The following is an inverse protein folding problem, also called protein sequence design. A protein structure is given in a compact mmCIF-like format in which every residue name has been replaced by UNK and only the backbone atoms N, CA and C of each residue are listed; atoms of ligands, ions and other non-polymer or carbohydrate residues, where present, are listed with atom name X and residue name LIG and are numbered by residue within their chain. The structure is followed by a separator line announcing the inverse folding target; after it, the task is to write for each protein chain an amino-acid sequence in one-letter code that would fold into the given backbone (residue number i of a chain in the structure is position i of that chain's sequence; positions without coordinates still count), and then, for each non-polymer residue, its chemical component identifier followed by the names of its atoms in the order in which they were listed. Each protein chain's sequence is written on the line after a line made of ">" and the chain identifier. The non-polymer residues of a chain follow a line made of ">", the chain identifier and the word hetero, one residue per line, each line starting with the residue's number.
data_IF_169571088832
#
_entry.id   IF_169571088832
#
_cell.length_a   1.000
_cell.length_b   1.000
_cell.length_c   1.000
_cell.angle_alpha   90.00
_cell.angle_beta   90.00
_cell.angle_gamma   90.00
#
_symmetry.space_group_name_H-M   'P 1'
#
loop_
_entity.id
_entity.type
_entity.pdbx_description
1 polymer ?
#
# COMPACT_ATOMS: atom_id res chain seq x y z
N UNK A 1 -26.86 -9.27 -3.65
CA UNK A 1 -25.97 -8.55 -2.86
C UNK A 1 -26.58 -7.11 -2.78
N UNK A 2 -26.32 -6.77 -1.30
CA UNK A 2 -26.75 -5.48 -0.88
C UNK A 2 -26.14 -4.45 -1.73
N UNK A 3 -26.72 -3.09 -2.32
CA UNK A 3 -26.01 -2.42 -3.04
C UNK A 3 -26.09 -1.18 -2.09
N UNK A 4 -25.34 -0.32 -1.81
CA UNK A 4 -25.62 0.91 -1.18
C UNK A 4 -26.04 2.13 -1.84
N UNK A 5 -26.79 3.14 -1.52
CA UNK A 5 -27.71 3.64 -2.03
C UNK A 5 -27.07 4.82 -2.31
N UNK A 6 -25.63 5.68 -1.93
CA UNK A 6 -25.19 6.17 -1.91
C UNK A 6 -23.67 5.82 -2.11
N UNK A 7 -23.01 6.11 -3.18
CA UNK A 7 -20.99 6.30 -3.29
C UNK A 7 -20.43 7.41 -3.75
N UNK A 8 -18.94 7.37 -2.90
CA UNK A 8 -18.58 8.09 -3.93
C UNK A 8 -18.14 8.05 -5.01
N UNK A 9 -18.17 9.60 -5.94
CA UNK A 9 -18.13 9.44 -7.61
C UNK A 9 -16.75 8.68 -8.15
N UNK A 10 -17.18 7.86 -8.97
CA UNK A 10 -15.67 7.34 -10.05
C UNK A 10 -15.07 8.37 -10.59
N UNK A 11 -13.62 8.09 -10.03
CA UNK A 11 -12.73 8.90 -11.29
C UNK A 11 -13.48 8.76 -13.02
N UNK A 12 -13.27 10.02 -13.45
CA UNK A 12 -13.69 10.13 -15.01
C UNK A 12 -13.15 11.30 -15.59
N UNK A 13 -11.77 11.63 -14.67
CA UNK A 13 -11.30 12.78 -14.92
C UNK A 13 -10.95 13.94 -14.08
N UNK A 14 -10.38 14.94 -13.99
CA UNK A 14 -10.22 16.44 -13.81
C UNK A 14 -11.69 16.88 -13.68
N UNK A 15 -12.76 16.67 -14.44
CA UNK A 15 -14.49 16.83 -13.87
C UNK A 15 -15.05 16.56 -12.80
N UNK A 16 -14.15 14.90 -12.46
CA UNK A 16 -15.24 14.23 -11.33
C UNK A 16 -14.53 14.93 -9.95
N UNK A 17 -13.47 16.11 -10.38
CA UNK A 17 -13.17 16.75 -8.57
C UNK A 17 -13.20 17.76 -8.59
N UNK A 18 -13.86 18.04 -7.04
CA UNK A 18 -14.88 18.85 -7.08
C UNK A 18 -13.84 20.07 -5.88
N UNK A 19 -14.24 21.77 -5.33
CA UNK A 19 -13.76 22.09 -4.50
C UNK A 19 -14.15 21.51 -3.30
N UNK A 20 -13.40 21.31 -2.35
CA UNK A 20 -13.52 20.75 -1.28
C UNK A 20 -13.90 22.01 -0.42
N UNK A 21 -15.08 21.73 0.27
CA UNK A 21 -15.34 22.88 1.71
C UNK A 21 -14.61 23.44 2.59
N UNK A 22 -13.72 22.35 2.93
CA UNK A 22 -12.83 22.52 3.84
C UNK A 22 -11.34 23.31 3.86
N UNK A 23 -11.28 22.67 2.87
CA UNK A 23 -9.64 22.99 2.61
C UNK A 23 -9.61 23.78 1.02
N UNK A 24 -10.33 24.10 0.10
CA UNK A 24 -10.42 24.94 -1.13
C UNK A 24 -9.97 24.46 -2.01
N UNK A 25 -9.21 23.25 -1.02
CA UNK A 25 -8.24 22.58 -2.72
C UNK A 25 -9.48 22.05 -3.93
N UNK A 26 -8.85 21.66 -5.35
CA UNK A 26 -10.16 20.48 -6.00
C UNK A 26 -9.67 19.49 -5.72
N UNK A 27 -9.88 18.46 -4.87
CA UNK A 27 -9.20 17.47 -4.39
C UNK A 27 -10.56 16.34 -3.86
N UNK A 28 -12.20 17.37 -4.19
CA UNK A 28 -13.18 16.47 -3.09
C UNK A 28 -13.95 15.71 -4.38
N UNK A 29 -14.16 14.32 -3.56
CA UNK A 29 -14.98 13.51 -4.23
C UNK A 29 -16.79 13.58 -3.99
N UNK A 30 -17.84 14.07 -4.56
CA UNK A 30 -19.02 14.04 -3.71
C UNK A 30 -19.31 12.52 -3.63
N UNK A 31 -20.49 12.63 -3.15
CA UNK A 31 -21.76 11.40 -2.87
C UNK A 31 -22.74 11.24 -4.20
N UNK A 32 -22.69 10.21 -4.73
CA UNK A 32 -24.00 10.20 -5.76
C UNK A 32 -24.72 9.29 -5.61
N UNK A 33 -25.71 9.38 -5.50
CA UNK A 33 -27.20 8.82 -5.19
C UNK A 33 -27.32 7.74 -6.52
N UNK A 34 -27.07 5.90 -6.23
CA UNK A 34 -26.99 5.13 -7.52
C UNK A 34 -28.18 5.02 -7.97
N UNK A 35 -29.28 5.35 -7.43
CA UNK A 35 -30.73 5.10 -8.16
C UNK A 35 -30.74 6.16 -9.03
N UNK A 36 -30.76 7.48 -8.44
CA UNK A 36 -31.10 8.84 -9.41
C UNK A 36 -29.92 9.28 -9.97
N UNK A 37 -28.39 8.92 -10.16
CA UNK A 37 -27.22 9.01 -10.83
C UNK A 37 -26.73 10.37 -10.18
N UNK A 38 -27.76 11.56 -9.40
CA UNK A 38 -27.56 13.27 -8.55
C UNK A 38 -26.59 12.95 -7.68
N UNK A 39 -25.77 13.86 -7.63
CA UNK A 39 -24.74 14.37 -6.46
C UNK A 39 -26.04 14.45 -5.08
N UNK A 40 -25.93 14.26 -4.00
CA UNK A 40 -26.36 14.09 -2.53
C UNK A 40 -26.41 15.46 -2.32
N UNK A 41 -25.56 16.47 -2.09
CA UNK A 41 -25.12 17.67 -1.93
C UNK A 41 -23.75 17.46 -2.56
N UNK A 42 -23.88 19.50 -1.96
CA UNK A 42 -22.27 20.20 -2.79
C UNK A 42 -21.16 19.80 -1.98
N UNK A 43 -21.58 19.18 -0.30
CA UNK A 43 -20.45 19.58 0.88
C UNK A 43 -20.36 17.91 1.06
N UNK A 44 -21.47 16.82 1.17
CA UNK A 44 -20.85 15.56 1.07
C UNK A 44 -20.25 14.63 0.67
N UNK A 45 -19.40 14.55 0.73
CA UNK A 45 -18.11 13.64 0.09
C UNK A 45 -16.89 13.81 1.09
N UNK A 46 -15.90 13.21 0.16
CA UNK A 46 -14.67 13.32 0.50
C UNK A 46 -13.38 13.75 -0.18
N UNK A 47 -12.58 14.27 0.52
CA UNK A 47 -10.98 14.98 0.24
C UNK A 47 -9.97 14.10 0.18
N UNK A 48 -9.69 14.17 -0.83
CA UNK A 48 -8.34 13.21 -1.87
C UNK A 48 -7.17 12.90 -0.80
N UNK A 49 -7.10 14.60 -0.10
CA UNK A 49 -6.17 15.07 1.02
C UNK A 49 -6.05 14.58 1.93
N UNK A 50 -5.85 13.15 2.08
CA UNK A 50 -6.82 12.29 3.50
C UNK A 50 -5.86 12.66 4.92
N UNK A 51 -4.20 12.87 4.88
CA UNK A 51 -3.67 13.57 5.61
C UNK A 51 -3.39 15.15 5.94
N UNK A 52 -3.33 15.49 4.78
CA UNK A 52 -3.62 17.75 5.05
C UNK A 52 -4.85 17.67 5.16
N UNK A 53 -6.65 17.18 4.73
CA UNK A 53 -7.64 18.01 4.98
C UNK A 53 -8.20 17.09 6.13
N UNK A 54 -8.55 15.90 5.49
CA UNK A 54 -9.12 14.65 6.20
C UNK A 54 -10.90 14.85 6.19
N UNK A 55 -10.87 16.09 5.40
CA UNK A 55 -12.84 15.88 5.43
C UNK A 55 -13.32 15.30 4.93
N UNK A 56 -14.12 14.53 5.52
CA UNK A 56 -15.23 13.27 5.29
C UNK A 56 -16.77 13.61 5.77
N UNK A 57 -17.09 14.32 4.98
CA UNK A 57 -19.22 14.19 5.23
C UNK A 57 -19.46 13.12 4.63
N UNK A 58 -20.30 11.72 5.22
CA UNK A 58 -20.76 10.94 4.81
C UNK A 58 -22.46 11.17 4.97
N UNK A 59 -23.26 10.58 3.94
CA UNK A 59 -24.30 10.61 3.45
C UNK A 59 -24.96 10.06 5.03
N UNK A 60 -24.68 8.73 5.79
CA UNK A 60 -24.94 9.07 7.11
C UNK A 60 -25.11 10.09 8.21
N UNK A 61 -23.52 10.64 8.15
CA UNK A 61 -24.21 12.19 9.01
C UNK A 61 -25.11 12.76 8.52
N UNK A 62 -24.92 12.95 7.28
CA UNK A 62 -25.79 14.50 6.72
C UNK A 62 -27.18 14.21 6.86
N UNK A 63 -27.51 12.60 6.96
CA UNK A 63 -29.01 12.41 6.94
C UNK A 63 -29.23 12.44 8.39
N UNK A 64 -28.66 11.94 9.76
CA UNK A 64 -28.71 12.06 11.00
C UNK A 64 -28.88 13.71 11.27
N UNK A 65 -28.15 14.20 10.76
CA UNK A 65 -27.95 15.89 10.90
C UNK A 65 -29.53 16.67 10.82
N UNK A 66 -29.93 16.01 9.70
CA UNK A 66 -31.04 16.59 8.83
C UNK A 66 -32.73 15.69 9.78
N UNK A 67 -32.35 14.82 10.94
CA UNK A 67 -33.12 14.43 11.81
C UNK A 67 -34.04 13.09 10.45
N UNK A 68 -33.50 12.71 9.31
CA UNK A 68 -33.81 11.77 8.15
C UNK A 68 -33.40 10.44 8.57
N UNK A 69 -34.95 9.62 8.39
CA UNK A 69 -34.20 8.07 8.46
C UNK A 69 -34.39 7.70 7.41
N UNK A 70 -33.11 7.53 6.49
CA UNK A 70 -33.23 6.86 5.32
C UNK A 70 -32.90 5.28 4.91
N UNK A 71 -32.97 4.47 4.04
CA UNK A 71 -32.49 3.29 3.79
C UNK A 71 -31.39 3.57 2.86
N UNK A 72 -29.84 3.06 3.50
CA UNK A 72 -28.80 3.01 2.66
C UNK A 72 -28.49 1.65 1.78
N UNK A 73 -29.44 0.76 2.15
CA UNK A 73 -29.31 0.10 0.99
C UNK A 73 -30.30 -0.04 -0.15
N UNK A 74 -30.01 -0.11 -1.70
CA UNK A 74 -31.37 -0.65 -2.64
C UNK A 74 -31.17 -2.01 -2.78
N UNK A 75 -32.19 -2.76 -2.67
CA UNK A 75 -32.69 -4.11 -3.00
C UNK A 75 -33.23 -4.34 -4.67
N UNK A 76 -31.53 -3.76 -5.40
CA UNK A 76 -31.52 -3.86 -6.71
C UNK A 76 -31.34 -5.59 -7.26
N UNK A 77 -31.94 -6.34 -8.22
CA UNK A 77 -31.74 -7.24 -8.99
C UNK A 77 -31.14 -6.46 -9.89
N UNK A 78 -30.03 -5.73 -9.76
CA UNK A 78 -29.05 -5.40 -11.21
C UNK A 78 -28.14 -6.48 -11.38
N UNK A 79 -28.22 -6.97 -12.61
CA UNK A 79 -26.81 -7.66 -13.24
C UNK A 79 -25.93 -6.63 -13.82
N UNK A 80 -25.08 -6.30 -12.57
CA UNK A 80 -24.06 -5.57 -12.34
C UNK A 80 -23.06 -6.87 -13.21
N UNK A 81 -22.61 -6.48 -14.20
CA UNK A 81 -21.66 -7.45 -15.27
C UNK A 81 -20.08 -7.46 -14.69
N UNK A 82 -19.87 -8.09 -13.82
CA UNK A 82 -18.36 -8.05 -13.02
C UNK A 82 -18.03 -8.31 -14.28
N UNK A 83 -17.38 -6.98 -14.27
CA UNK A 83 -15.76 -6.45 -14.98
C UNK A 83 -14.89 -7.97 -14.91
N UNK A 84 -14.49 -8.51 -15.80
CA UNK A 84 -13.47 -9.36 -15.86
C UNK A 84 -12.00 -8.90 -15.18
N UNK A 85 -11.34 -10.18 -14.68
CA UNK A 85 -10.20 -8.98 -13.79
C UNK A 85 -8.90 -9.05 -15.38
N UNK A 86 -8.02 -7.43 -15.45
CA UNK A 86 -7.23 -7.38 -15.85
C UNK A 86 -5.66 -7.92 -15.05
N UNK A 87 -5.26 -8.68 -16.42
CA UNK A 87 -3.92 -9.31 -16.21
C UNK A 87 -2.49 -8.69 -17.39
N UNK A 88 -1.71 -8.56 -16.76
CA UNK A 88 -0.77 -7.93 -17.54
C UNK A 88 0.47 -9.02 -18.19
N UNK A 89 0.71 -8.97 -19.39
CA UNK A 89 1.03 -9.95 -20.19
C UNK A 89 2.60 -10.17 -19.39
N UNK A 90 3.14 -11.15 -18.92
CA UNK A 90 4.18 -11.89 -18.34
C UNK A 90 5.68 -11.32 -18.90
N UNK A 91 5.43 -11.22 -19.91
CA UNK A 91 6.83 -10.54 -20.92
C UNK A 91 6.84 -9.18 -20.27
N UNK A 92 6.61 -8.48 -19.67
CA UNK A 92 6.93 -7.31 -19.16
C UNK A 92 7.62 -7.23 -17.53
N UNK A 93 6.95 -8.35 -17.44
CA UNK A 93 8.21 -8.29 -16.19
C UNK A 93 9.54 -9.17 -16.65
N UNK A 94 9.65 -10.16 -17.45
CA UNK A 94 10.56 -10.64 -18.19
C UNK A 94 11.61 -9.64 -18.51
N UNK A 95 11.14 -8.83 -19.34
CA UNK A 95 11.66 -7.67 -20.08
C UNK A 95 12.13 -6.77 -19.14
N UNK A 96 11.92 -6.60 -17.57
CA UNK A 96 12.25 -5.63 -16.60
C UNK A 96 13.22 -6.59 -16.04
N UNK A 97 13.65 -7.55 -15.97
CA UNK A 97 14.39 -8.56 -15.06
C UNK A 97 15.79 -8.98 -15.72
N UNK A 98 15.44 -8.42 -17.12
CA UNK A 98 16.30 -8.52 -18.33
C UNK A 98 17.97 -7.40 -18.07
N UNK A 99 17.22 -6.34 -17.18
CA UNK A 99 18.10 -5.34 -17.09
C UNK A 99 18.74 -5.23 -15.92
N UNK A 100 20.13 -4.54 -16.02
CA UNK A 100 21.19 -5.02 -14.72
C UNK A 100 20.78 -4.07 -13.85
N UNK A 101 19.90 -4.51 -12.97
CA UNK A 101 19.15 -4.22 -11.34
C UNK A 101 20.09 -3.24 -10.65
N UNK A 102 21.31 -3.61 -10.88
CA UNK A 102 22.59 -3.42 -10.07
C UNK A 102 22.80 -1.80 -10.59
N UNK A 103 22.34 -0.79 -11.31
CA UNK A 103 22.18 0.38 -11.82
C UNK A 103 21.16 1.14 -11.09
N UNK A 104 20.29 0.28 -10.81
CA UNK A 104 19.31 1.24 -9.84
C UNK A 104 19.97 1.70 -8.34
N UNK A 105 18.91 2.74 -8.29
CA UNK A 105 19.08 3.74 -7.18
C UNK A 105 18.44 3.07 -5.88
N UNK A 106 17.76 2.26 -6.20
CA UNK A 106 17.82 1.53 -4.29
C UNK A 106 18.74 0.44 -4.32
N UNK A 107 18.80 -0.33 -5.66
CA UNK A 107 20.05 -1.29 -5.72
C UNK A 107 21.49 -0.73 -4.76
N UNK A 108 21.74 0.13 -5.12
CA UNK A 108 22.79 1.40 -4.77
C UNK A 108 23.07 1.37 -3.42
N UNK A 109 21.51 2.13 -2.76
CA UNK A 109 21.01 2.12 -1.21
C UNK A 109 21.66 0.93 -0.69
N UNK A 110 20.70 -0.43 -1.00
CA UNK A 110 21.20 -1.54 -0.20
C UNK A 110 21.94 -1.87 0.12
N UNK A 111 22.99 -1.80 -1.11
CA UNK A 111 24.28 -2.44 -0.88
C UNK A 111 24.94 -2.04 0.28
N UNK A 112 24.63 -0.51 0.56
CA UNK A 112 25.54 0.05 1.71
C UNK A 112 25.23 -0.81 3.18
N UNK A 113 24.08 -1.19 3.48
CA UNK A 113 24.05 -1.72 4.29
C UNK A 113 23.49 -3.18 4.61
N UNK A 114 23.59 -4.06 3.16
CA UNK A 114 23.50 -5.85 3.51
C UNK A 114 24.46 -6.47 2.64
N UNK A 115 24.80 -7.48 2.69
CA UNK A 115 25.64 -8.38 1.51
C UNK A 115 25.19 -8.19 0.28
N UNK A 116 25.99 -7.48 -0.74
CA UNK A 116 26.11 -7.48 -2.36
C UNK A 116 24.76 -9.26 -2.75
N UNK A 117 25.50 -9.98 -2.56
CA UNK A 117 24.76 -11.48 -3.20
C UNK A 117 23.44 -11.56 -2.05
N UNK A 118 22.94 -11.11 -1.34
CA UNK A 118 21.92 -10.96 -0.11
C UNK A 118 20.51 -10.51 -0.68
N UNK A 119 21.36 -8.75 -1.33
CA UNK A 119 20.61 -8.38 -2.51
C UNK A 119 19.78 -8.63 -3.26
N UNK A 120 20.87 -9.05 -4.41
CA UNK A 120 20.51 -9.79 -5.59
C UNK A 120 19.37 -10.85 -5.17
N UNK A 121 19.78 -11.34 -4.34
CA UNK A 121 19.04 -12.78 -4.11
C UNK A 121 18.08 -12.33 -3.67
N UNK A 122 17.72 -11.18 -2.91
CA UNK A 122 15.80 -10.47 -2.58
C UNK A 122 15.55 -10.06 -3.10
N UNK A 123 16.09 -9.17 -4.48
CA UNK A 123 15.68 -8.73 -5.53
C UNK A 123 14.84 -9.54 -6.97
N UNK A 124 15.77 -10.64 -7.38
CA UNK A 124 15.77 -11.84 -7.57
C UNK A 124 14.02 -12.60 -7.27
N UNK A 125 14.26 -12.91 -5.81
CA UNK A 125 13.46 -13.25 -5.14
C UNK A 125 11.88 -12.47 -5.31
N UNK A 126 11.87 -11.57 -5.16
CA UNK A 126 10.52 -10.62 -5.21
C UNK A 126 10.58 -9.84 -6.44
N UNK A 127 11.36 -10.39 -7.61
CA UNK A 127 10.87 -10.06 -9.11
C UNK A 127 10.78 -8.50 -9.38
N UNK A 128 11.81 -8.15 -8.61
CA UNK A 128 12.04 -6.34 -8.55
C UNK A 128 13.11 -6.47 -10.09
N UNK A 129 12.38 -5.78 -10.56
CA UNK A 129 12.81 -5.34 -12.47
C UNK A 129 13.14 -3.68 -12.28
N UNK A 130 13.97 -3.17 -13.63
CA UNK A 130 14.30 -2.22 -13.58
C UNK A 130 13.20 -1.23 -14.71
N UNK A 131 13.73 -0.13 -14.37
CA UNK A 131 12.39 0.79 -15.54
C UNK A 131 13.09 1.84 -16.50
N UNK A 132 13.14 1.62 -17.67
CA UNK A 132 13.31 2.62 -18.79
C UNK A 132 12.69 3.99 -18.58
N UNK A 133 11.71 4.52 -17.76
CA UNK A 133 10.93 5.58 -17.78
C UNK A 133 11.71 6.65 -17.01
N UNK A 134 12.20 6.30 -16.08
CA UNK A 134 13.39 6.90 -15.83
C UNK A 134 14.66 6.21 -15.14
N UNK A 135 15.93 7.08 -15.17
CA UNK A 135 16.97 6.37 -15.07
C UNK A 135 17.33 5.82 -13.96
N UNK A 136 17.56 4.63 -13.54
CA UNK A 136 17.96 3.91 -12.48
C UNK A 136 16.97 3.61 -11.75
N UNK A 137 15.59 3.85 -12.15
CA UNK A 137 13.90 3.47 -11.48
C UNK A 137 13.84 1.78 -11.59
N UNK A 138 12.94 1.41 -11.09
CA UNK A 138 12.79 0.24 -10.68
C UNK A 138 11.33 0.02 -10.55
N UNK A 139 11.08 -1.23 -10.79
CA UNK A 139 9.22 -1.74 -10.96
C UNK A 139 8.98 -2.45 -9.92
N UNK A 140 8.21 -2.04 -9.51
CA UNK A 140 7.41 -3.38 -8.19
C UNK A 140 6.34 -4.40 -9.03
N UNK A 141 6.49 -5.56 -9.46
CA UNK A 141 5.64 -6.10 -10.10
C UNK A 141 4.16 -6.95 -8.61
N UNK A 142 3.12 -6.57 -8.84
CA UNK A 142 2.29 -7.24 -8.28
C UNK A 142 1.80 -8.30 -8.97
N UNK A 143 2.26 -9.88 -7.93
CA UNK A 143 1.85 -10.89 -9.09
C UNK A 143 1.51 -11.85 -7.60
N UNK A 144 0.05 -12.67 -8.21
CA UNK A 144 -0.63 -12.99 -7.75
C UNK A 144 -0.16 -14.59 -6.72
N UNK A 145 -0.57 -15.51 -6.32
CA UNK A 145 0.11 -16.94 -5.65
C UNK A 145 -0.27 -17.95 -7.08
N UNK A 146 -0.91 -17.50 -8.32
CA UNK A 146 -1.09 -18.10 -9.41
C UNK A 146 -0.25 -18.08 -9.93
N UNK A 147 1.07 -16.65 -10.30
CA UNK A 147 1.71 -16.15 -11.02
C UNK A 147 1.16 -15.28 -11.98
N UNK A 148 -0.34 -14.81 -11.70
CA UNK A 148 -0.98 -14.02 -12.65
C UNK A 148 -0.15 -12.18 -12.50
N UNK A 149 -0.12 -11.68 -13.55
CA UNK A 149 0.82 -10.40 -13.10
C UNK A 149 -0.25 -9.17 -13.27
N UNK A 150 -0.49 -8.76 -11.73
CA UNK A 150 -2.00 -7.65 -11.74
C UNK A 150 -1.78 -6.80 -11.81
N UNK A 151 -0.52 -5.93 -11.80
CA UNK A 151 0.35 -4.44 -11.60
C UNK A 151 1.60 -4.37 -11.42
N UNK A 152 2.25 -3.27 -12.05
CA UNK A 152 3.14 -2.80 -11.84
C UNK A 152 3.37 -1.45 -11.48
N UNK A 153 4.28 -1.41 -10.62
CA UNK A 153 4.58 0.24 -9.58
C UNK A 153 5.73 0.73 -10.58
N UNK A 154 6.18 1.82 -10.98
CA UNK A 154 7.67 2.16 -10.74
C UNK A 154 7.66 3.18 -10.03
N UNK A 155 8.91 3.00 -9.26
CA UNK A 155 9.52 4.27 -8.58
C UNK A 155 11.06 4.56 -8.44
N UNK A 156 11.31 5.94 -8.14
CA UNK A 156 12.53 6.36 -7.99
C UNK A 156 12.92 6.77 -6.77
N UNK A 157 14.06 6.13 -6.66
CA UNK A 157 14.68 6.43 -5.17
C UNK A 157 16.46 7.05 -4.90
N UNK A 158 16.58 7.86 -4.05
CA UNK A 158 18.00 8.75 -4.03
C UNK A 158 18.62 7.14 -3.60
N UNK A 159 19.65 7.10 -4.13
CA UNK A 159 20.84 6.06 -3.54
C UNK A 159 21.73 6.24 -2.20
N UNK A 160 21.76 7.48 -1.98
CA UNK A 160 22.34 7.51 -0.47
C UNK A 160 21.72 7.69 0.44
N UNK A 161 20.32 7.93 0.34
CA UNK A 161 19.29 8.32 1.03
C UNK A 161 18.43 7.03 1.81
N UNK A 162 18.17 6.35 -0.01
CA UNK A 162 16.76 5.22 0.47
C UNK A 162 15.57 6.27 0.21
N UNK A 163 15.50 7.56 0.30
CA UNK A 163 13.83 7.91 -0.13
C UNK A 163 13.60 8.24 -1.09
N UNK A 164 12.10 7.67 -1.12
CA UNK A 164 11.54 7.63 -2.59
C UNK A 164 11.70 9.36 -2.76
N UNK A 165 11.98 9.33 -4.62
CA UNK A 165 11.12 10.39 -5.25
C UNK A 165 9.69 10.19 -5.53
N UNK A 166 8.75 11.31 -4.52
CA UNK A 166 7.60 11.70 -4.50
C UNK A 166 6.88 11.97 -5.68
N UNK A 167 7.51 12.43 -6.59
CA UNK A 167 7.35 13.19 -7.74
C UNK A 167 7.47 11.90 -8.92
N UNK A 168 8.05 10.69 -8.85
CA UNK A 168 8.41 10.11 -9.64
C UNK A 168 7.74 8.52 -9.02
N UNK A 169 6.40 8.55 -9.17
CA UNK A 169 5.88 7.23 -9.04
C UNK A 169 5.14 7.33 -10.30
N UNK A 170 4.97 5.70 -10.79
CA UNK A 170 3.98 5.60 -12.09
C UNK A 170 3.19 4.10 -11.99
N UNK A 171 2.22 4.23 -12.19
CA UNK A 171 0.98 2.75 -12.27
C UNK A 171 1.20 2.10 -13.73
N UNK A 172 1.87 0.99 -14.18
CA UNK A 172 1.74 0.64 -15.62
C UNK A 172 0.02 0.63 -15.84
N UNK A 173 -0.06 1.24 -16.81
CA UNK A 173 -1.39 1.76 -17.16
C UNK A 173 -1.92 0.16 -17.93
N UNK A 174 -2.86 0.08 -17.82
CA UNK A 174 -3.70 -1.39 -18.80
C UNK A 174 -4.12 -0.76 -19.80
N UNK A 175 -4.48 -1.91 -20.77
CA UNK A 175 -4.40 -1.60 -21.83
C UNK A 175 -6.43 -1.75 -22.50
N UNK A 176 -6.63 -2.80 -21.69
CA UNK A 176 -8.19 -2.87 -21.92
C UNK A 176 -8.70 -2.27 -20.37
N UNK A 177 -9.67 -0.58 -21.08
CA UNK A 177 -10.66 -0.16 -20.17
C UNK A 177 -11.94 -1.08 -19.87
N UNK A 178 -12.45 -2.18 -20.15
CA UNK A 178 -13.47 -3.14 -19.69
C UNK A 178 -13.43 -3.84 -18.65
N UNK A 179 -12.07 -3.93 -18.33
CA UNK A 179 -11.26 -4.90 -17.27
C UNK A 179 -11.06 -3.87 -16.24
N UNK A 180 -11.24 -4.43 -14.85
CA UNK A 180 -10.72 -4.32 -13.51
C UNK A 180 -9.56 -4.90 -12.99
N UNK A 181 -8.49 -3.63 -12.72
CA UNK A 181 -7.63 -3.97 -12.28
C UNK A 181 -7.63 -4.30 -11.03
N UNK A 182 -7.23 -5.42 -10.07
CA UNK A 182 -7.16 -6.29 -9.18
C UNK A 182 -6.18 -6.24 -8.54
N UNK A 183 -5.61 -5.47 -7.96
CA UNK A 183 -4.17 -5.33 -6.95
C UNK A 183 -4.08 -6.38 -5.97
N UNK A 184 -3.24 -6.75 -5.96
CA UNK A 184 -2.61 -7.60 -4.77
C UNK A 184 -1.40 -6.92 -3.94
N UNK A 185 -0.92 -8.03 -3.18
CA UNK A 185 0.09 -7.90 -2.36
C UNK A 185 1.27 -7.60 -2.72
N UNK A 186 2.30 -7.13 -3.33
CA UNK A 186 3.79 -7.52 -3.69
C UNK A 186 4.48 -8.68 -2.64
N UNK A 187 5.31 -9.26 -3.49
CA UNK A 187 5.40 -10.25 -2.88
C UNK A 187 4.15 -11.33 -2.84
N UNK A 188 3.42 -11.20 -3.44
CA UNK A 188 2.09 -12.72 -3.39
C UNK A 188 2.45 -14.22 -4.00
N UNK A 189 3.24 -13.68 -4.83
CA UNK A 189 3.57 -15.03 -5.32
C UNK A 189 4.56 -16.21 -4.67
N UNK A 190 5.20 -15.65 -3.27
CA UNK A 190 5.78 -16.04 -2.75
C UNK A 190 5.40 -17.20 -1.64
N UNK A 191 4.02 -16.68 -1.60
CA UNK A 191 2.68 -17.77 -1.27
C UNK A 191 2.81 -18.97 -1.11
N UNK A 192 2.95 -19.03 -2.63
CA UNK A 192 2.73 -20.85 -2.97
C UNK A 192 4.41 -21.47 -2.97
N UNK A 193 5.22 -20.84 -3.11
CA UNK A 193 6.70 -21.38 -2.31
C UNK A 193 6.84 -22.23 -1.17
N UNK A 194 5.86 -21.10 -0.03
CA UNK A 194 6.51 -21.12 1.33
C UNK A 194 5.13 -21.18 2.03
N UNK A 195 4.12 -22.30 2.40
CA UNK A 195 3.24 -22.68 2.31
C UNK A 195 2.96 -22.30 4.08
N UNK A 196 4.07 -22.49 4.83
CA UNK A 196 4.38 -22.93 6.25
C UNK A 196 4.42 -21.40 6.70
N UNK A 197 4.96 -20.30 5.82
CA UNK A 197 5.57 -19.30 6.49
C UNK A 197 4.81 -18.26 7.30
N UNK A 198 5.13 -17.40 8.17
CA UNK A 198 4.41 -16.45 8.57
C UNK A 198 4.35 -15.42 7.80
N UNK A 199 3.48 -14.33 7.82
CA UNK A 199 3.11 -13.35 6.79
C UNK A 199 3.33 -12.38 7.74
N UNK A 200 4.30 -10.90 7.71
CA UNK A 200 4.56 -9.74 7.78
C UNK A 200 4.00 -9.09 6.89
N UNK A 201 3.31 -7.86 6.93
CA UNK A 201 2.43 -7.03 6.04
C UNK A 201 3.31 -5.72 6.72
N UNK A 202 3.77 -4.73 5.64
CA UNK A 202 4.23 -3.59 5.66
C UNK A 202 3.25 -2.81 4.98
N UNK A 203 3.64 -1.07 4.80
CA UNK A 203 2.79 -0.43 3.95
C UNK A 203 3.77 -0.45 2.21
N UNK A 204 5.27 0.09 2.47
CA UNK A 204 5.31 -0.25 1.57
C UNK A 204 6.56 -1.10 0.75
N UNK A 205 7.37 -1.16 -0.38
CA UNK A 205 7.34 -2.19 -1.32
C UNK A 205 9.10 -2.45 -0.32
N UNK A 206 9.64 -1.51 -0.84
CA UNK A 206 11.23 -0.60 0.04
C UNK A 206 10.94 -1.67 1.31
N UNK A 207 10.18 -1.01 2.25
CA UNK A 207 10.38 -2.03 3.67
C UNK A 207 9.72 -3.57 3.54
N UNK A 208 9.15 -4.11 3.20
CA UNK A 208 9.15 -5.34 2.80
C UNK A 208 10.86 -5.83 2.26
N UNK A 209 11.57 -5.34 1.40
CA UNK A 209 12.97 -5.58 0.96
C UNK A 209 13.54 -5.67 2.10
N UNK A 210 13.29 -4.79 2.44
CA UNK A 210 14.59 -4.47 3.90
C UNK A 210 14.66 -5.52 4.81
N UNK A 211 12.92 -5.51 5.21
CA UNK A 211 12.53 -6.95 6.18
C UNK A 211 13.20 -8.13 6.10
N UNK A 212 12.83 -8.17 4.67
CA UNK A 212 13.64 -9.89 4.24
C UNK A 212 14.71 -10.15 4.23
N UNK A 213 15.52 -9.00 4.15
CA UNK A 213 17.08 -8.76 3.94
C UNK A 213 17.49 -8.55 5.45
N UNK A 214 17.09 -8.46 6.54
CA UNK A 214 17.46 -8.19 7.86
C UNK A 214 16.57 -9.44 8.56
N UNK A 215 15.66 -9.99 8.74
CA UNK A 215 15.14 -11.05 9.21
C UNK A 215 15.32 -12.18 8.60
N UNK A 216 16.13 -13.01 9.65
CA UNK A 216 16.01 -14.53 8.71
C UNK A 216 15.31 -15.66 9.48
N UNK A 217 14.11 -15.05 10.14
CA UNK A 217 13.08 -16.23 9.84
C UNK A 217 12.17 -16.41 8.93
N UNK A 218 11.73 -17.88 9.09
CA UNK A 218 10.52 -18.21 8.22
C UNK A 218 9.47 -17.15 8.08
N UNK A 219 9.37 -15.91 7.63
CA UNK A 219 8.32 -15.23 7.37
C UNK A 219 8.07 -14.57 6.03
N UNK A 220 6.76 -14.34 5.43
CA UNK A 220 6.91 -14.09 4.07
C UNK A 220 6.85 -12.06 4.22
N UNK A 221 7.83 -11.13 3.76
CA UNK A 221 7.35 -9.78 3.86
C UNK A 221 6.30 -9.81 2.20
N UNK A 222 5.26 -9.28 3.18
CA UNK A 222 4.41 -8.70 1.92
C UNK A 222 4.21 -6.81 1.62
N UNK A 223 4.27 -6.01 1.10
CA UNK A 223 3.49 -4.51 0.88
C UNK A 223 2.40 -4.83 0.58
N UNK A 224 1.72 -3.47 1.15
CA UNK A 224 -0.13 -3.22 1.12
C UNK A 224 0.12 -2.72 -0.09
N UNK A 225 1.03 -1.52 -0.18
CA UNK A 225 1.60 -0.49 -1.82
C UNK A 225 0.58 1.24 -1.21
N UNK A 226 0.28 0.82 0.49
CA UNK A 226 -0.35 2.08 1.23
C UNK A 226 -1.15 1.64 2.29
N UNK A 227 -1.49 2.78 2.94
CA UNK A 227 -2.13 2.69 4.70
C UNK A 227 -3.36 2.33 3.75
N UNK A 228 -4.57 2.13 2.76
CA UNK A 228 -5.85 1.80 1.73
C UNK A 228 -5.36 0.79 1.75
N UNK A 229 -4.08 -0.15 1.60
CA UNK A 229 -4.19 -1.40 1.14
C UNK A 229 -4.21 -2.63 1.70
N UNK A 230 -4.77 -2.40 2.78
CA UNK A 230 -5.22 -3.76 3.54
C UNK A 230 -6.62 -3.74 3.22
N UNK A 231 -7.50 -5.13 3.05
CA UNK A 231 -8.83 -5.13 2.62
C UNK A 231 -8.77 -6.70 2.81
N UNK A 232 -10.53 -6.92 2.55
CA UNK A 232 -10.81 -8.43 3.03
C UNK A 232 -10.54 -8.81 1.76
N UNK A 233 -10.41 -9.03 0.46
CA UNK A 233 -9.80 -9.37 -0.69
C UNK A 233 -8.43 -9.48 -0.87
N UNK A 234 -7.67 -8.51 -0.97
CA UNK A 234 -6.15 -9.34 -0.42
C UNK A 234 -5.47 -10.30 1.10
N UNK A 235 -6.54 -10.01 1.79
CA UNK A 235 -6.26 -10.75 3.50
C UNK A 235 -6.93 -11.96 3.06
N UNK A 236 -7.73 -12.57 2.20
CA UNK A 236 -8.51 -13.98 2.15
C UNK A 236 -7.52 -14.62 1.25
N UNK A 237 -6.39 -14.10 0.84
CA UNK A 237 -5.59 -15.07 0.09
C UNK A 237 -4.38 -15.38 1.21
N UNK A 238 -4.21 -15.16 2.41
CA UNK A 238 -3.63 -15.52 3.63
C UNK A 238 -4.33 -16.13 4.44
N UNK A 239 -5.46 -17.14 4.64
CA UNK A 239 -6.17 -17.79 4.95
C UNK A 239 -5.49 -19.10 5.71
N UNK A 240 -5.82 -19.58 6.81
CA UNK A 240 -4.94 -19.91 7.60
C UNK A 240 -3.35 -19.86 7.83
N UNK A 241 -2.83 -18.53 7.36
CA UNK A 241 -1.67 -18.33 7.80
C UNK A 241 -1.51 -17.39 9.49
N UNK A 242 -0.14 -17.47 10.32
CA UNK A 242 -0.20 -16.62 11.38
C UNK A 242 0.04 -15.25 10.24
N UNK A 243 -0.45 -14.03 10.82
CA UNK A 243 -0.35 -12.71 9.64
C UNK A 243 0.10 -11.42 10.95
N UNK A 244 1.04 -10.86 10.78
CA UNK A 244 1.46 -9.81 11.70
C UNK A 244 1.46 -8.36 10.91
N UNK A 245 0.54 -7.62 11.09
CA UNK A 245 0.88 -6.36 10.62
C UNK A 245 1.67 -5.25 11.17
N UNK A 246 2.41 -4.44 10.21
CA UNK A 246 3.53 -3.11 11.11
C UNK A 246 3.20 -2.04 10.16
N UNK A 247 2.18 -1.32 11.09
CA UNK A 247 1.62 -0.13 10.26
C UNK A 247 3.09 0.94 10.07
N UNK A 248 3.24 1.69 9.52
CA UNK A 248 4.11 3.27 9.28
C UNK A 248 3.38 4.17 10.77
N UNK A 249 4.06 4.66 11.62
CA UNK A 249 4.43 6.01 11.80
C UNK A 249 3.03 7.42 11.44
N UNK A 250 2.50 7.22 12.23
CA UNK A 250 2.04 8.81 11.95
C UNK A 250 2.41 9.89 12.61
N UNK A 251 2.38 10.90 11.99
CA UNK A 251 3.09 12.49 12.57
C UNK A 251 2.36 12.86 13.76
N UNK A 252 2.30 13.00 14.35
CA UNK A 252 1.96 13.64 15.90
C UNK A 252 0.63 14.89 15.25
N UNK A 253 0.32 15.08 14.62
CA UNK A 253 -0.40 16.27 14.19
C UNK A 253 -1.63 15.32 12.86
N UNK A 254 -1.17 14.59 12.57
CA UNK A 254 -1.78 13.56 11.37
C UNK A 254 -3.44 13.21 11.69
N UNK A 255 -4.44 13.52 10.98
CA UNK A 255 -5.98 13.26 11.45
C UNK A 255 -6.56 12.26 11.13
N UNK A 256 -5.47 11.08 10.45
CA UNK A 256 -5.59 9.56 10.65
C UNK A 256 -4.15 9.31 11.11
N UNK A 257 -4.45 8.16 11.92
CA UNK A 257 -3.27 7.54 13.31
C UNK A 257 -3.30 6.35 12.07
N UNK A 258 -2.34 5.75 11.34
CA UNK A 258 -1.74 4.48 11.01
C UNK A 258 -2.04 3.46 11.46
N UNK A 259 -1.61 3.16 12.45
CA UNK A 259 -1.82 2.28 13.66
C UNK A 259 -2.71 2.04 14.15
N UNK A 260 -3.99 2.59 14.11
CA UNK A 260 -5.48 2.81 14.51
C UNK A 260 -5.99 2.54 13.29
N UNK A 261 -5.42 3.02 12.43
CA UNK A 261 -6.98 2.61 10.97
C UNK A 261 -6.44 1.29 10.60
N UNK A 262 -5.07 0.04 10.65
CA UNK A 262 -4.72 -0.54 10.75
C UNK A 262 -5.62 -1.78 11.65
N UNK A 263 -5.41 -0.99 12.68
CA UNK A 263 -6.01 -2.55 14.16
C UNK A 263 -7.24 -2.52 13.80
N UNK A 264 -7.69 -1.35 13.57
CA UNK A 264 -9.63 -1.41 13.32
C UNK A 264 -9.61 -2.41 12.07
N UNK A 265 -9.06 -2.67 11.10
CA UNK A 265 -9.11 -2.94 10.07
C UNK A 265 -8.63 -4.75 10.03
N UNK A 266 -7.87 -4.57 11.11
CA UNK A 266 -7.34 -5.95 11.05
C UNK A 266 -8.53 -7.07 11.90
N UNK A 267 -9.08 -6.20 12.67
CA UNK A 267 -9.85 -6.63 13.91
C UNK A 267 -11.12 -7.07 13.17
N UNK A 268 -11.99 -6.18 12.54
CA UNK A 268 -12.47 -6.40 11.66
C UNK A 268 -12.56 -7.45 10.56
N UNK A 269 -11.54 -7.46 9.79
CA UNK A 269 -11.49 -8.41 9.08
C UNK A 269 -11.36 -10.19 9.15
N UNK A 270 -10.27 -9.67 10.38
CA UNK A 270 -10.11 -11.50 11.45
C UNK A 270 -11.61 -11.59 11.96
N UNK A 271 -12.48 -11.08 12.51
CA UNK A 271 -13.86 -11.37 12.89
C UNK A 271 -14.54 -11.80 11.59
N UNK A 272 -14.72 -11.48 10.12
CA UNK A 272 -15.70 -11.75 8.95
C UNK A 272 -14.68 -12.97 8.54
N UNK A 273 -13.38 -13.17 8.34
CA UNK A 273 -12.71 -13.82 7.86
C UNK A 273 -12.04 -15.58 8.89
N UNK A 274 -12.65 -15.10 10.30
CA UNK A 274 -11.79 -16.00 10.92
C UNK A 274 -10.67 -16.39 10.84
N UNK A 275 -9.79 -14.93 10.84
CA UNK A 275 -8.23 -15.33 10.84
C UNK A 275 -7.42 -14.42 11.73
N UNK A 276 -6.38 -15.53 12.18
CA UNK A 276 -5.59 -14.69 13.03
C UNK A 276 -4.76 -13.44 12.55
N UNK A 277 -4.84 -12.26 12.67
CA UNK A 277 -4.22 -10.91 12.13
C UNK A 277 -4.14 -10.57 13.88
N UNK A 278 -2.37 -10.29 13.69
CA UNK A 278 -1.96 -9.39 14.68
C UNK A 278 -1.72 -8.26 14.30
N UNK A 279 -1.99 -7.36 14.93
CA UNK A 279 -1.20 -5.74 15.07
C UNK A 279 0.14 -5.96 15.75
N UNK A 280 1.15 -5.19 14.94
CA UNK A 280 2.69 -5.06 15.73
C UNK A 280 2.59 -3.52 15.96
N UNK A 281 3.27 -3.17 17.45
CA UNK A 281 2.85 -2.19 18.35
C UNK A 281 4.19 -1.50 18.50
N UNK A 282 5.22 -2.12 17.62
CA UNK A 282 7.03 -1.49 18.07
C UNK A 282 6.74 -0.38 17.83
N UNK A 283 6.86 0.25 16.80
CA UNK A 283 7.32 1.58 16.13
C UNK A 283 6.39 2.76 16.98
N UNK A 284 5.30 2.35 17.21
CA UNK A 284 4.14 3.29 18.13
C UNK A 284 4.99 3.10 19.70
N UNK A 285 5.80 2.04 20.09
CA UNK A 285 6.67 2.13 21.67
C UNK A 285 7.44 2.56 21.55
N UNK A 286 8.46 2.54 20.56
CA UNK A 286 10.07 2.60 20.46
C UNK A 286 10.32 3.97 19.68
N UNK A 287 9.29 4.74 19.04
CA UNK A 287 9.53 5.67 18.69
C UNK A 287 9.56 7.00 19.40
N UNK A 288 10.44 7.84 18.49
CA UNK A 288 10.74 9.70 19.20
C UNK A 288 9.63 10.37 18.31
N UNK A 289 9.98 11.32 19.03
CA UNK A 289 9.31 12.88 18.58
C UNK A 289 9.73 12.95 16.99
N UNK A 290 10.88 12.84 16.98
CA UNK A 290 11.23 13.02 15.60
C UNK A 290 11.07 11.96 14.54
N UNK A 291 10.64 10.38 14.61
CA UNK A 291 10.73 9.46 14.04
C UNK A 291 8.90 9.61 13.80
N UNK A 292 8.20 10.04 14.66
CA UNK A 292 6.62 9.79 13.78
C UNK A 292 6.61 11.46 13.25
N UNK A 293 7.38 12.93 13.73
CA UNK A 293 7.15 13.54 12.50
C UNK A 293 7.64 13.32 11.13
N UNK A 294 8.81 12.18 10.70
CA UNK A 294 9.15 12.04 9.97
C UNK A 294 8.89 10.69 9.20
N UNK A 295 7.52 10.13 9.86
CA UNK A 295 6.59 8.89 9.16
C UNK A 295 7.63 8.00 8.95
N UNK A 296 8.32 7.76 9.82
CA UNK A 296 9.55 6.41 9.67
C UNK A 296 8.59 5.01 10.03
N UNK A 297 9.45 4.13 8.76
CA UNK A 297 8.65 3.10 8.73
C UNK A 297 9.86 2.23 9.27
N UNK A 298 9.18 0.84 9.82
CA UNK A 298 10.02 -0.33 10.08
C UNK A 298 11.41 -0.67 9.49
N UNK A 299 11.49 -0.30 8.09
CA UNK A 299 12.85 -0.14 7.34
C UNK A 299 14.14 1.21 7.87
N UNK A 300 13.33 1.98 8.44
CA UNK A 300 13.89 3.43 8.84
C UNK A 300 14.89 2.64 9.66
N UNK A 301 14.22 2.39 11.17
CA UNK A 301 14.65 1.57 12.48
C UNK A 301 15.48 0.87 12.15
N UNK A 302 15.63 -0.14 11.04
CA UNK A 302 16.64 -1.29 10.87
C UNK A 302 17.66 -0.30 9.91
N UNK A 303 17.54 0.31 9.29
CA UNK A 303 18.76 1.11 8.77
C UNK A 303 19.45 2.00 9.94
N UNK A 304 18.55 2.51 10.99
CA UNK A 304 19.37 3.21 11.80
C UNK A 304 20.08 1.98 12.84
N UNK A 305 19.45 1.00 12.83
CA UNK A 305 19.79 0.48 13.76
C UNK A 305 21.85 -0.29 12.80
N UNK A 306 21.38 -0.21 11.96
CA UNK A 306 22.88 -1.29 11.43
C UNK A 306 23.35 0.44 11.05
N UNK A 307 23.68 1.23 10.78
CA UNK A 307 24.65 2.63 11.13
C UNK A 307 25.32 2.36 12.32
N UNK A 308 24.32 2.88 13.35
CA UNK A 308 24.95 2.69 14.36
C UNK A 308 25.65 1.35 14.72
N UNK A 309 25.51 0.57 14.44
CA UNK A 309 26.43 -1.04 15.19
C UNK A 309 27.74 -0.64 13.89
N UNK A 310 27.76 -0.33 12.59
CA UNK A 310 28.87 0.31 12.06
C UNK A 310 29.84 1.04 12.21
N UNK A 311 29.04 2.03 13.31
CA UNK A 311 29.89 3.38 13.92
C UNK A 311 30.46 2.87 14.59
N UNK A 312 30.02 2.21 15.80
CA UNK A 312 30.66 1.20 16.77
C UNK A 312 31.82 0.25 16.54
N UNK A 313 31.92 0.08 15.66
CA UNK A 313 32.97 -1.42 14.54
C UNK A 313 33.78 -0.37 14.51
N UNK A 314 33.91 0.79 13.95
CA UNK A 314 34.95 1.28 13.18
C UNK A 314 35.43 2.18 14.30
N UNK A 315 34.70 2.53 15.54
CA UNK A 315 35.56 3.29 16.49
C UNK A 315 36.36 2.27 17.65
N UNK A 316 36.20 1.16 17.71
CA UNK A 316 36.93 -0.08 18.18
C UNK A 316 37.89 -0.58 17.34
N UNK A 317 38.32 -0.48 16.11
CA UNK A 317 39.15 -0.78 15.06
C UNK A 317 40.28 0.73 15.24
N UNK A 318 39.72 1.84 15.78
CA UNK A 318 40.84 3.23 15.47
C UNK A 318 41.35 3.47 17.32
N UNK A 319 41.21 2.75 18.05
CA UNK A 319 41.50 2.30 19.30
C UNK A 319 42.61 1.60 19.56
#
# INVERSE_FOLDING_TARGET
>A
MKQFKFSLEKYHGAASRHICPHCGKKEFVRYVNNETENYLEEYVGKCNRIEKCGYHYTPKQYFDDKGEKVQFFIKKNVHVEKKSTYYYNEKLVLDSLHSDTKKSNLYQFLIQYFHEEKVKNTLKKYLVGVSNIWQDAIVFWQIDKEFMVRAGKIMQYDSNTGKRDKTKYYWIKKDDSNKEMKQVFFGAHLLKYFPNYKVGIVESEKTALICDLFFDEKIIWLASGGLMGINERKLKDLSGREIIVFPDLSANNSKINAFEEWKSKAEFISGILNMNIKINNFLELFSSDYDRDNQADLADFIIENLRKNRNKEERVKTT
#
